data_IF_307458052299
#
_entry.id   IF_307458052299
#
_cell.length_a   1.000
_cell.length_b   1.000
_cell.length_c   1.000
_cell.angle_alpha   90.00
_cell.angle_beta   90.00
_cell.angle_gamma   90.00
#
_symmetry.space_group_name_H-M   'P 1'
#
loop_
_entity.id
_entity.type
_entity.pdbx_description
1 polymer ?
#
# COMPACT_ATOMS: atom_id res chain seq x y z
N UNK A 1 -21.86 -7.48 -5.92
CA UNK A 1 -21.30 -6.02 -5.94
C UNK A 1 -20.19 -6.52 -6.90
N UNK A 2 -20.18 -5.94 -8.54
CA UNK A 2 -19.31 -5.90 -8.94
C UNK A 2 -18.04 -4.89 -9.39
N UNK A 3 -16.62 -5.29 -9.22
CA UNK A 3 -15.67 -4.55 -9.40
C UNK A 3 -14.90 -4.41 -10.83
N UNK A 4 -15.01 -3.05 -10.99
CA UNK A 4 -14.42 -3.07 -12.20
C UNK A 4 -13.20 -2.58 -12.07
N UNK A 5 -11.90 -3.03 -12.65
CA UNK A 5 -10.48 -3.10 -11.98
C UNK A 5 -9.90 -2.38 -13.85
N UNK A 6 -9.83 -1.11 -13.66
CA UNK A 6 -8.90 -0.24 -14.84
C UNK A 6 -7.60 -0.51 -15.06
N UNK A 7 -6.88 -1.04 -16.06
CA UNK A 7 -5.64 -1.18 -16.30
C UNK A 7 -5.75 -3.06 -16.57
N UNK A 8 -4.77 -3.38 -18.13
CA UNK A 8 -4.86 -5.22 -17.89
C UNK A 8 -3.82 -5.10 -17.88
N UNK A 9 -2.54 -4.15 -17.27
CA UNK A 9 -1.11 -4.36 -16.90
C UNK A 9 -0.97 -6.25 -15.98
N UNK A 10 0.15 -6.53 -15.90
CA UNK A 10 0.45 -7.26 -14.87
C UNK A 10 -0.26 -7.06 -13.08
N UNK A 11 -0.23 -6.12 -13.04
CA UNK A 11 -0.65 -5.69 -11.94
C UNK A 11 -2.86 -6.12 -11.64
N UNK A 12 -2.93 -5.13 -12.72
CA UNK A 12 -4.62 -5.17 -12.64
C UNK A 12 -4.97 -6.77 -13.10
N UNK A 13 -4.63 -7.20 -13.89
CA UNK A 13 -4.60 -9.19 -13.88
C UNK A 13 -4.48 -9.75 -13.07
N UNK A 14 -3.53 -9.43 -12.41
CA UNK A 14 -3.37 -9.87 -10.90
C UNK A 14 -4.58 -9.92 -9.64
N UNK A 15 -5.31 -8.68 -9.72
CA UNK A 15 -6.37 -8.43 -9.00
C UNK A 15 -7.70 -8.96 -9.09
N UNK A 16 -7.36 -8.84 -11.18
CA UNK A 16 -8.63 -9.14 -11.18
C UNK A 16 -8.58 -11.51 -10.93
N UNK A 17 -7.60 -11.58 -11.57
CA UNK A 17 -7.81 -13.20 -11.12
C UNK A 17 -7.86 -13.79 -9.75
N UNK A 18 -7.51 -12.93 -8.95
CA UNK A 18 -7.72 -13.21 -7.49
C UNK A 18 -8.82 -12.42 -7.07
N UNK A 19 -9.48 -11.52 -7.54
CA UNK A 19 -11.13 -11.61 -7.41
C UNK A 19 -11.50 -12.75 -7.56
N UNK A 20 -11.90 -13.24 -9.19
CA UNK A 20 -12.06 -13.82 -9.95
C UNK A 20 -11.82 -15.61 -8.99
N UNK A 21 -10.94 -15.74 -8.25
CA UNK A 21 -10.56 -16.70 -7.56
C UNK A 21 -11.54 -17.08 -6.19
N UNK A 22 -11.64 -15.74 -5.83
CA UNK A 22 -12.18 -15.50 -4.45
C UNK A 22 -14.10 -15.64 -4.77
N UNK A 23 -14.69 -15.62 -6.15
CA UNK A 23 -16.22 -15.29 -6.85
C UNK A 23 -17.20 -14.26 -6.82
N UNK A 24 -15.91 -13.28 -6.44
CA UNK A 24 -15.88 -12.05 -6.44
C UNK A 24 -16.99 -11.93 -8.54
N UNK A 25 -17.57 -10.66 -8.96
CA UNK A 25 -18.13 -10.31 -9.89
C UNK A 25 -17.05 -9.78 -10.61
N UNK A 26 -15.98 -9.40 -11.26
CA UNK A 26 -15.15 -8.53 -11.82
C UNK A 26 -15.05 -8.30 -13.08
N UNK A 27 -14.76 -7.32 -13.52
CA UNK A 27 -14.71 -6.70 -15.18
C UNK A 27 -12.44 -6.03 -15.01
N UNK A 28 -11.76 -6.82 -16.18
CA UNK A 28 -10.63 -5.97 -16.14
C UNK A 28 -10.57 -4.98 -17.39
N UNK A 29 -10.94 -3.96 -17.43
CA UNK A 29 -10.28 -3.03 -18.59
C UNK A 29 -9.36 -2.31 -18.62
N UNK A 30 -9.00 -2.99 -19.84
CA UNK A 30 -7.76 -2.32 -20.59
C UNK A 30 -8.10 -0.73 -21.09
N UNK A 31 -7.02 0.06 -21.72
CA UNK A 31 -7.00 1.15 -22.13
C UNK A 31 -8.03 1.47 -22.85
N UNK A 32 -8.88 1.88 -23.47
CA UNK A 32 -10.05 2.07 -24.39
C UNK A 32 -9.34 3.18 -25.38
N UNK A 33 -9.41 3.11 -26.72
CA UNK A 33 -9.08 3.61 -27.84
C UNK A 33 -9.14 5.12 -28.12
N UNK A 34 -10.44 5.59 -27.38
CA UNK A 34 -10.20 6.99 -27.16
C UNK A 34 -9.47 7.52 -26.01
N UNK A 35 -8.54 6.75 -25.26
CA UNK A 35 -7.58 7.21 -24.22
C UNK A 35 -8.53 7.55 -23.00
N UNK A 36 -9.88 7.67 -22.92
CA UNK A 36 -10.75 7.90 -21.53
C UNK A 36 -11.96 6.10 -21.62
N UNK A 37 -12.07 6.27 -21.00
CA UNK A 37 -13.60 5.01 -19.83
C UNK A 37 -14.30 6.66 -20.00
N UNK A 38 -15.35 5.52 -20.83
CA UNK A 38 -16.66 6.21 -20.59
C UNK A 38 -17.86 5.90 -19.88
N UNK A 39 -18.18 6.57 -18.79
CA UNK A 39 -18.94 6.81 -17.33
C UNK A 39 -20.02 4.90 -17.85
N UNK A 40 -20.90 5.21 -19.27
CA UNK A 40 -21.81 3.93 -19.14
C UNK A 40 -21.00 2.40 -19.09
N UNK A 41 -19.73 2.44 -19.75
CA UNK A 41 -19.17 0.87 -19.11
C UNK A 41 -18.27 1.28 -17.67
N UNK A 42 -18.65 1.88 -16.37
CA UNK A 42 -18.62 2.02 -15.17
C UNK A 42 -19.85 1.75 -14.84
N UNK A 43 -20.68 1.64 -15.23
CA UNK A 43 -22.55 2.31 -14.60
C UNK A 43 -22.34 1.14 -13.30
N UNK A 44 -21.62 -0.35 -13.75
CA UNK A 44 -21.92 -1.34 -13.03
C UNK A 44 -20.96 -1.53 -11.80
N UNK A 45 -20.30 -0.86 -11.65
CA UNK A 45 -19.29 -0.96 -10.99
C UNK A 45 -19.66 -0.51 -9.15
N UNK A 46 -20.01 -1.59 -8.13
CA UNK A 46 -20.04 -0.51 -6.83
C UNK A 46 -18.49 -0.55 -6.14
N UNK A 47 -17.45 -1.05 -6.87
CA UNK A 47 -16.09 -0.40 -6.51
C UNK A 47 -15.43 -0.21 -7.86
N UNK A 48 -14.31 0.58 -8.27
CA UNK A 48 -13.17 0.71 -9.13
C UNK A 48 -12.24 0.43 -8.38
N UNK A 49 -10.79 -0.14 -9.25
CA UNK A 49 -9.75 -0.54 -8.66
C UNK A 49 -8.67 -0.11 -10.02
N UNK A 50 -8.31 1.22 -9.71
CA UNK A 50 -7.08 1.65 -10.54
C UNK A 50 -6.16 1.21 -10.71
N UNK A 51 -5.64 0.50 -11.65
CA UNK A 51 -4.38 -0.22 -11.73
C UNK A 51 -3.64 0.00 -13.01
N UNK A 52 -4.15 1.24 -13.48
CA UNK A 52 -3.57 2.16 -14.68
C UNK A 52 -2.03 2.41 -14.65
N UNK A 53 -1.95 4.09 -15.23
CA UNK A 53 -1.08 4.86 -15.07
C UNK A 53 -1.39 6.10 -14.53
N UNK A 54 -0.04 6.73 -14.37
CA UNK A 54 0.07 8.05 -12.93
C UNK A 54 -1.45 8.93 -13.48
N UNK A 55 -1.42 9.54 -15.48
CA UNK A 55 -1.91 10.57 -16.10
C UNK A 55 -3.19 9.83 -16.05
N UNK A 56 -3.98 8.96 -15.95
CA UNK A 56 -5.08 8.70 -16.32
C UNK A 56 -5.70 8.63 -15.01
N UNK A 57 -5.25 8.31 -13.88
CA UNK A 57 -5.84 8.48 -12.40
C UNK A 57 -6.85 9.68 -12.40
N UNK A 58 -6.70 11.03 -12.41
CA UNK A 58 -7.71 11.72 -12.35
C UNK A 58 -8.85 11.47 -13.31
N UNK A 59 -8.93 11.29 -14.74
CA UNK A 59 -9.98 10.94 -15.49
C UNK A 59 -10.62 9.46 -15.33
N UNK A 60 -9.87 8.74 -15.10
CA UNK A 60 -10.26 7.30 -14.36
C UNK A 60 -11.68 7.44 -13.05
N UNK A 61 -11.22 8.27 -12.78
CA UNK A 61 -11.43 8.71 -11.32
C UNK A 61 -12.89 9.30 -11.11
N UNK A 62 -12.65 10.36 -12.18
CA UNK A 62 -14.16 11.21 -13.03
C UNK A 62 -15.10 10.39 -13.09
N UNK A 63 -14.63 9.76 -14.20
CA UNK A 63 -15.82 8.54 -15.51
C UNK A 63 -16.46 7.63 -14.28
N UNK A 64 -15.70 7.16 -13.52
CA UNK A 64 -16.40 6.35 -12.46
C UNK A 64 -17.08 7.14 -11.20
N UNK A 65 -16.66 8.44 -10.74
CA UNK A 65 -18.08 9.23 -10.19
C UNK A 65 -19.12 9.83 -11.16
N UNK A 66 -18.95 9.52 -12.21
CA UNK A 66 -19.82 10.35 -12.93
C UNK A 66 -21.10 8.96 -13.49
N UNK A 67 -20.72 7.66 -13.02
CA UNK A 67 -20.96 6.42 -13.42
C UNK A 67 -21.70 6.50 -12.18
N UNK A 68 -21.54 6.89 -10.84
CA UNK A 68 -21.97 6.45 -9.52
C UNK A 68 -21.48 6.14 -8.60
N UNK A 69 -20.15 5.25 -8.67
CA UNK A 69 -19.14 4.87 -7.89
C UNK A 69 -19.04 5.90 -7.12
N UNK A 70 -18.94 5.36 -5.87
CA UNK A 70 -18.49 5.63 -4.54
C UNK A 70 -17.20 5.37 -4.11
N UNK A 71 -16.82 3.87 -4.54
CA UNK A 71 -15.47 3.74 -3.57
C UNK A 71 -14.39 3.30 -4.40
N UNK A 72 -13.39 3.30 -4.19
CA UNK A 72 -12.10 3.06 -5.25
C UNK A 72 -10.90 2.78 -4.19
N UNK A 73 -10.17 1.78 -5.14
CA UNK A 73 -8.83 1.28 -4.37
C UNK A 73 -7.79 1.75 -5.95
N UNK A 74 -6.95 2.62 -5.17
CA UNK A 74 -5.91 3.48 -6.53
C UNK A 74 -4.68 2.98 -6.06
N UNK A 75 -4.51 1.64 -6.72
CA UNK A 75 -3.17 0.70 -6.86
C UNK A 75 -2.31 1.93 -7.64
N UNK A 76 -2.59 2.66 -8.53
CA UNK A 76 -1.64 3.34 -9.38
C UNK A 76 -0.67 4.60 -8.65
N UNK A 77 0.20 4.49 -9.25
CA UNK A 77 1.99 5.08 -8.53
C UNK A 77 1.70 6.04 -9.13
N UNK A 78 2.62 7.47 -8.73
CA UNK A 78 3.17 8.31 -9.20
C UNK A 78 1.90 9.97 -9.98
N UNK A 79 0.89 9.68 -9.44
CA UNK A 79 0.26 10.69 -10.10
C UNK A 79 -0.04 11.45 -8.66
N UNK A 80 0.67 12.53 -7.48
CA UNK A 80 0.71 12.74 -6.82
C UNK A 80 0.79 14.44 -7.04
N UNK A 81 1.28 15.10 -8.44
CA UNK A 81 0.32 16.33 -8.88
C UNK A 81 -0.75 16.37 -8.82
N UNK A 82 -1.82 15.18 -8.85
CA UNK A 82 -3.11 15.26 -9.14
C UNK A 82 -3.72 14.79 -7.63
N UNK A 83 -3.13 14.67 -6.58
CA UNK A 83 -3.90 13.93 -5.75
C UNK A 83 -4.98 14.72 -4.75
N UNK A 84 -4.30 15.94 -4.81
CA UNK A 84 -5.06 17.43 -4.20
C UNK A 84 -6.55 17.28 -4.80
N UNK A 85 -6.73 17.41 -5.96
CA UNK A 85 -7.61 17.75 -6.73
C UNK A 85 -8.78 16.25 -6.76
N UNK A 86 -8.09 15.49 -6.70
CA UNK A 86 -8.79 13.83 -6.95
C UNK A 86 -9.18 14.12 -5.64
N UNK A 87 -8.64 14.08 -4.25
CA UNK A 87 -9.33 14.06 -2.93
C UNK A 87 -10.40 14.97 -2.84
N UNK A 88 -10.59 16.17 -3.37
CA UNK A 88 -11.40 17.31 -3.45
C UNK A 88 -12.60 16.64 -4.35
N UNK A 89 -12.58 16.12 -5.13
CA UNK A 89 -13.31 15.41 -6.15
C UNK A 89 -14.17 14.20 -5.18
N UNK A 90 -13.55 13.39 -4.79
CA UNK A 90 -13.95 12.58 -3.55
C UNK A 90 -14.66 12.61 -2.63
N UNK A 91 -14.15 14.13 -2.08
CA UNK A 91 -15.09 14.66 -0.72
C UNK A 91 -16.14 15.00 -1.19
N UNK A 92 -16.49 16.32 -2.04
CA UNK A 92 -17.65 16.56 -3.17
C UNK A 92 -18.62 15.64 -3.38
N UNK A 93 -18.24 14.14 -4.00
CA UNK A 93 -19.28 13.70 -4.29
C UNK A 93 -19.38 12.21 -3.48
N UNK A 94 -18.92 12.51 -1.83
CA UNK A 94 -19.44 11.77 -1.09
C UNK A 94 -18.97 10.07 -1.17
N UNK A 95 -17.50 9.83 -1.91
CA UNK A 95 -16.74 9.09 -2.60
C UNK A 95 -15.44 9.04 -1.76
N UNK A 96 -14.79 7.40 -1.43
CA UNK A 96 -13.94 7.10 -0.44
C UNK A 96 -12.64 6.53 -1.43
N UNK A 97 -12.05 6.83 -1.47
CA UNK A 97 -10.79 5.99 -2.04
C UNK A 97 -9.57 5.08 -0.80
N UNK A 98 -8.99 3.93 -1.43
CA UNK A 98 -7.83 3.64 -0.19
C UNK A 98 -6.76 3.64 -1.43
N UNK A 99 -6.01 4.50 -1.14
CA UNK A 99 -4.04 4.38 -1.80
C UNK A 99 -2.77 4.16 -1.07
N UNK A 100 -2.23 3.85 -1.74
CA UNK A 100 -0.97 3.59 -1.18
C UNK A 100 -0.06 3.48 -2.43
N UNK A 101 1.03 3.50 -1.71
CA UNK A 101 2.63 3.65 -2.65
C UNK A 101 2.99 2.11 -2.93
N UNK A 102 2.16 1.42 -2.06
CA UNK A 102 2.61 -0.03 -1.89
C UNK A 102 1.76 -0.84 -1.01
N UNK A 103 0.67 -1.43 -1.76
CA UNK A 103 -0.23 -2.58 -1.57
C UNK A 103 -0.14 -3.46 -0.39
N UNK A 104 1.41 -4.28 -0.94
CA UNK A 104 1.40 -5.41 -0.36
C UNK A 104 1.64 -5.94 1.38
N UNK A 105 0.68 -6.30 1.64
CA UNK A 105 0.51 -6.61 3.44
C UNK A 105 1.64 -6.59 3.82
N UNK A 106 3.12 -7.43 3.44
CA UNK A 106 4.09 -7.62 3.91
C UNK A 106 4.66 -6.25 4.22
N UNK A 107 4.75 -5.66 2.85
CA UNK A 107 5.20 -4.17 3.12
C UNK A 107 4.59 -3.27 4.20
N UNK A 108 3.27 -3.54 4.50
CA UNK A 108 2.90 -2.93 5.18
C UNK A 108 3.38 -3.08 6.79
N UNK A 109 3.25 -4.45 6.92
CA UNK A 109 4.07 -5.04 8.27
C UNK A 109 5.66 -4.92 8.12
N UNK A 110 6.14 -5.01 7.40
CA UNK A 110 7.19 -4.41 7.40
C UNK A 110 7.85 -3.25 7.81
N UNK A 111 6.89 -1.96 7.37
CA UNK A 111 7.17 -0.47 7.28
C UNK A 111 6.94 -0.32 9.39
N UNK A 112 6.00 -0.79 9.56
CA UNK A 112 5.41 -0.60 11.28
C UNK A 112 6.48 -1.31 11.76
N UNK A 113 7.23 -2.43 11.81
CA UNK A 113 7.94 -3.08 12.73
C UNK A 113 9.28 -2.06 12.44
N UNK A 114 9.52 -2.00 11.37
CA UNK A 114 10.98 -0.80 10.86
C UNK A 114 10.59 0.49 12.12
N UNK A 115 9.48 0.92 11.99
CA UNK A 115 9.31 2.29 12.61
C UNK A 115 9.10 2.05 14.19
N UNK A 116 8.43 0.84 14.68
CA UNK A 116 8.70 0.41 15.98
C UNK A 116 10.28 0.20 16.63
N UNK A 117 10.88 -0.52 15.70
CA UNK A 117 12.48 -1.29 15.67
C UNK A 117 13.03 0.28 15.98
N UNK A 118 13.03 1.37 15.15
CA UNK A 118 13.80 2.65 15.13
C UNK A 118 13.37 3.49 16.13
N UNK A 119 12.02 3.77 16.60
CA UNK A 119 11.33 4.14 18.25
C UNK A 119 12.33 3.49 19.34
N UNK A 120 12.32 2.46 19.36
CA UNK A 120 12.96 1.46 20.69
C UNK A 120 14.59 1.59 20.77
N UNK A 121 15.13 1.46 19.60
CA UNK A 121 16.86 1.60 19.16
C UNK A 121 17.16 3.13 19.71
N UNK A 122 16.31 4.24 19.31
CA UNK A 122 16.54 5.55 19.87
C UNK A 122 16.51 6.00 21.48
N UNK A 123 15.86 5.20 21.70
CA UNK A 123 15.20 5.38 23.27
C UNK A 123 16.33 4.29 24.08
N UNK A 124 16.94 3.33 23.55
CA UNK A 124 18.20 2.46 23.52
C UNK A 124 19.35 3.27 23.61
N UNK A 125 19.45 3.93 22.76
CA UNK A 125 20.65 4.43 22.36
C UNK A 125 21.64 3.67 21.84
N UNK A 126 22.71 4.67 20.89
CA UNK A 126 23.85 3.76 20.32
C UNK A 126 23.77 2.94 19.43
N UNK A 127 22.83 3.46 18.73
CA UNK A 127 22.26 2.81 17.47
C UNK A 127 22.47 3.51 16.07
N UNK A 128 22.85 3.09 15.30
CA UNK A 128 22.71 3.74 13.81
C UNK A 128 21.73 2.95 13.01
N UNK A 129 20.68 3.46 12.00
CA UNK A 129 20.21 3.01 10.74
C UNK A 129 20.96 2.42 9.85
N UNK A 130 20.71 1.66 8.96
CA UNK A 130 21.69 1.48 7.71
C UNK A 130 20.17 0.80 6.97
N UNK A 131 20.14 1.49 5.55
CA UNK A 131 19.11 0.48 4.49
C UNK A 131 19.74 0.16 3.77
N UNK A 132 19.87 -1.15 3.09
CA UNK A 132 19.88 -1.94 1.87
C UNK A 132 18.91 -2.28 0.96
N UNK A 133 19.24 -1.88 -0.09
CA UNK A 133 17.83 -1.94 -1.64
C UNK A 133 18.77 -3.21 -2.44
N UNK A 134 17.86 -4.04 -2.92
CA UNK A 134 17.99 -4.78 -4.43
C UNK A 134 16.75 -4.71 -5.10
N UNK A 135 17.17 -4.65 -6.51
CA UNK A 135 16.43 -4.63 -7.06
C UNK A 135 16.74 -5.01 -8.78
N UNK A 136 15.99 -5.31 -9.69
CA UNK A 136 16.23 -5.68 -11.00
C UNK A 136 16.94 -5.03 -11.71
N UNK A 137 17.59 -4.86 -12.63
CA UNK A 137 18.72 -3.64 -13.39
C UNK A 137 17.64 -2.62 -14.00
N UNK A 138 16.41 -3.56 -14.50
CA UNK A 138 15.47 -2.54 -15.34
C UNK A 138 14.64 -1.16 -14.39
N UNK A 139 14.89 -1.13 -12.78
CA UNK A 139 14.28 -0.14 -12.09
C UNK A 139 15.21 0.39 -11.84
N UNK A 140 14.59 1.84 -12.61
CA UNK A 140 15.12 3.29 -12.77
C UNK A 140 15.57 3.88 -11.37
N UNK A 141 14.18 4.19 -10.29
CA UNK A 141 14.26 4.99 -9.04
C UNK A 141 15.15 4.57 -8.18
N UNK A 142 16.28 5.25 -7.77
CA UNK A 142 17.28 5.28 -6.69
C UNK A 142 16.95 6.90 -5.93
N UNK A 143 16.72 5.71 -4.67
CA UNK A 143 16.28 4.78 -4.13
C UNK A 143 15.02 4.59 -4.50
N UNK A 144 14.09 3.31 -3.99
CA UNK A 144 13.15 3.08 -4.18
C UNK A 144 11.76 3.65 -3.59
N UNK A 145 10.65 3.89 -4.25
CA UNK A 145 9.54 4.21 -3.38
C UNK A 145 9.78 3.33 -1.87
N UNK A 146 9.81 2.17 -1.60
CA UNK A 146 9.72 1.37 -0.70
C UNK A 146 11.07 2.29 0.48
N UNK A 147 12.11 2.22 -0.06
CA UNK A 147 13.07 2.95 1.00
C UNK A 147 12.80 3.80 1.23
N UNK A 148 12.79 4.98 0.00
CA UNK A 148 12.07 6.31 0.63
C UNK A 148 11.19 6.55 1.60
N UNK A 149 10.27 5.58 1.54
CA UNK A 149 9.07 5.24 3.14
C UNK A 149 9.90 4.71 4.00
N UNK A 150 10.89 3.50 4.24
CA UNK A 150 11.92 3.86 4.98
C UNK A 150 12.50 4.82 5.86
N UNK A 151 12.97 5.19 4.84
CA UNK A 151 13.68 6.75 5.54
C UNK A 151 12.45 7.60 6.06
N UNK A 152 11.67 8.05 5.37
CA UNK A 152 10.78 8.43 6.39
C UNK A 152 9.72 8.33 7.71
N UNK A 153 9.87 6.99 7.93
CA UNK A 153 9.51 5.91 9.28
C UNK A 153 10.14 6.08 9.90
N UNK A 154 11.33 6.37 9.65
CA UNK A 154 12.87 5.96 10.76
C UNK A 154 13.76 7.34 11.21
N UNK A 155 13.49 8.01 10.46
CA UNK A 155 14.22 9.91 10.02
C UNK A 155 13.10 10.42 11.68
N UNK A 156 12.59 9.96 12.41
CA UNK A 156 11.80 10.60 13.16
C UNK A 156 12.20 10.23 14.38
N UNK A 157 13.31 9.72 14.46
CA UNK A 157 13.78 8.72 15.36
C UNK A 157 15.22 8.61 15.24
N UNK A 158 15.68 8.37 14.41
CA UNK A 158 16.77 8.21 14.06
C UNK A 158 17.51 8.61 12.84
N UNK A 159 18.34 9.86 12.64
CA UNK A 159 18.81 10.18 11.50
C UNK A 159 19.37 9.20 10.32
N UNK A 160 18.68 9.37 9.00
CA UNK A 160 19.02 8.71 8.34
C UNK A 160 18.88 9.40 6.72
N UNK A 161 20.09 10.15 6.18
CA UNK A 161 19.80 10.40 4.73
C UNK A 161 19.92 9.55 3.45
N UNK A 162 19.12 10.02 2.11
CA UNK A 162 18.77 9.18 0.91
C UNK A 162 19.80 8.37 0.66
N UNK A 163 21.02 9.50 0.34
CA UNK A 163 22.19 9.11 -0.11
C UNK A 163 22.79 7.84 0.86
N UNK A 164 23.19 7.73 1.55
CA UNK A 164 23.07 6.32 2.64
C UNK A 164 22.66 5.34 2.62
N UNK A 165 21.32 5.22 1.45
CA UNK A 165 20.98 4.02 1.20
C UNK A 165 21.74 3.57 0.20
N UNK A 166 22.83 1.70 0.70
CA UNK A 166 22.85 1.05 -0.23
C UNK A 166 21.74 0.19 -1.03
N UNK A 167 22.03 0.80 -2.67
CA UNK A 167 21.10 0.51 -3.80
C UNK A 167 22.01 -0.25 -4.40
N UNK A 168 21.36 -1.79 -5.16
CA UNK A 168 22.18 -3.14 -5.98
C UNK A 168 20.57 -2.99 -6.56
N UNK A 169 21.40 -2.58 -8.39
CA UNK A 169 20.50 -3.04 -9.17
C UNK A 169 21.22 -3.95 -10.21
N UNK A 170 20.44 -5.37 -10.07
CA UNK A 170 21.09 -6.65 -11.03
C UNK A 170 20.33 -7.53 -11.37
N UNK A 171 20.07 -7.79 -12.63
CA UNK A 171 19.73 -9.24 -13.25
C UNK A 171 18.35 -9.01 -12.85
N UNK A 172 17.57 -10.15 -12.70
CA UNK A 172 15.95 -10.09 -12.55
C UNK A 172 15.36 -10.00 -11.20
N UNK A 173 16.53 -9.92 -10.26
CA UNK A 173 16.26 -9.73 -8.91
C UNK A 173 15.00 -9.17 -8.34
N UNK A 174 14.05 -9.72 -7.73
CA UNK A 174 13.07 -9.56 -6.80
C UNK A 174 13.11 -8.02 -6.45
N UNK A 175 12.44 -7.22 -5.76
CA UNK A 175 12.52 -6.28 -4.77
C UNK A 175 12.58 -6.88 -3.05
N UNK A 176 14.00 -6.17 -2.99
CA UNK A 176 14.57 -6.68 -1.08
C UNK A 176 15.08 -5.58 -0.59
N UNK A 177 14.42 -5.34 0.68
CA UNK A 177 14.88 -4.12 1.34
C UNK A 177 15.24 -5.13 2.72
N UNK A 178 16.01 -4.58 3.35
CA UNK A 178 16.97 -4.79 4.48
C UNK A 178 17.07 -3.81 5.38
N UNK A 179 16.80 -3.02 6.97
CA UNK A 179 16.88 -2.26 7.57
C UNK A 179 17.61 -2.77 8.47
N UNK A 180 18.81 -2.60 8.96
CA UNK A 180 19.31 -2.57 10.07
C UNK A 180 19.41 -1.61 11.17
N UNK A 181 19.51 -1.70 12.34
CA UNK A 181 19.96 -0.95 13.61
C UNK A 181 21.44 -1.59 14.30
N UNK A 182 22.56 -0.68 14.23
CA UNK A 182 23.84 -1.65 14.66
C UNK A 182 24.07 -0.81 15.52
N UNK A 183 24.66 -0.90 16.28
CA UNK A 183 25.50 -1.21 17.73
C UNK A 183 26.78 -1.48 18.04
N UNK A 184 27.76 -1.26 18.96
CA UNK A 184 28.80 -1.60 19.12
C UNK A 184 29.06 -3.60 19.32
N UNK A 185 28.26 -3.75 20.06
CA UNK A 185 28.08 -5.17 20.33
C UNK A 185 27.22 -6.14 19.79
N UNK A 186 25.93 -5.08 18.92
CA UNK A 186 24.51 -6.23 18.41
C UNK A 186 24.30 -5.62 16.82
N UNK A 187 23.32 -6.46 15.98
CA UNK A 187 23.24 -5.76 14.88
C UNK A 187 21.42 -6.09 14.54
N UNK A 188 20.45 -5.53 14.94
CA UNK A 188 19.30 -6.26 14.65
C UNK A 188 18.63 -6.03 13.21
N UNK A 189 18.77 -7.10 12.23
CA UNK A 189 18.19 -6.81 10.98
C UNK A 189 16.56 -6.99 10.87
N UNK A 190 15.71 -6.56 10.20
CA UNK A 190 14.54 -6.24 9.70
C UNK A 190 14.79 -6.53 8.21
N UNK A 191 14.24 -7.85 7.57
CA UNK A 191 14.14 -8.04 6.13
C UNK A 191 12.80 -7.92 5.34
N UNK A 192 12.62 -7.93 4.43
CA UNK A 192 11.76 -8.15 3.12
C UNK A 192 12.02 -8.20 1.92
N UNK A 193 11.03 -9.08 1.32
CA UNK A 193 11.50 -9.90 0.11
C UNK A 193 10.12 -9.66 -0.91
N UNK A 194 10.01 -8.80 -1.86
CA UNK A 194 8.82 -9.08 -2.68
C UNK A 194 8.98 -9.94 -4.09
N UNK A 195 8.20 -10.88 -3.99
CA UNK A 195 8.70 -12.11 -4.73
C UNK A 195 8.07 -11.57 -6.12
N UNK A 196 6.55 -11.55 -6.04
CA UNK A 196 5.93 -11.06 -7.34
C UNK A 196 4.75 -10.56 -6.94
N UNK A 197 3.65 -10.07 -7.97
CA UNK A 197 2.81 -8.90 -7.81
C UNK A 197 1.55 -10.08 -6.69
N UNK A 198 1.87 -11.01 -6.61
CA UNK A 198 0.32 -11.38 -5.57
C UNK A 198 -0.25 -10.84 -4.48
N UNK A 199 0.83 -10.39 -3.53
CA UNK A 199 1.31 -9.71 -3.14
C UNK A 199 0.02 -8.71 -2.78
N UNK A 200 0.95 -7.21 -3.40
CA UNK A 200 0.01 -6.21 -4.18
C UNK A 200 -1.88 -6.54 -4.55
N UNK A 201 -2.20 -7.93 -5.30
CA UNK A 201 -3.33 -8.31 -5.45
C UNK A 201 -4.32 -8.69 -3.88
N UNK A 202 -3.29 -9.33 -3.11
CA UNK A 202 -3.75 -9.31 -1.54
C UNK A 202 -4.21 -8.18 -0.82
N UNK A 203 -3.62 -7.00 -0.93
CA UNK A 203 -3.80 -5.71 -0.22
C UNK A 203 -4.77 -5.18 -0.80
N UNK A 204 -5.42 -5.21 -1.94
CA UNK A 204 -6.04 -4.79 -3.31
C UNK A 204 -7.31 -5.45 -2.28
N UNK A 205 -7.46 -6.77 -2.37
CA UNK A 205 -8.38 -7.46 -1.24
C UNK A 205 -9.03 -6.82 -0.54
N UNK A 206 -7.52 -6.45 0.32
CA UNK A 206 -8.19 -5.98 1.65
C UNK A 206 -8.62 -4.87 1.76
N UNK A 207 -7.83 -3.97 1.17
CA UNK A 207 -8.57 -2.28 1.18
C UNK A 207 -10.09 -2.42 0.36
N UNK A 208 -10.58 -3.55 -1.29
CA UNK A 208 -11.97 -3.44 -1.26
C UNK A 208 -12.87 -3.99 0.16
N UNK A 209 -12.43 -4.82 0.93
CA UNK A 209 -13.08 -5.89 1.95
C UNK A 209 -13.50 -4.23 2.98
N UNK A 210 -12.51 -3.77 3.08
CA UNK A 210 -12.61 -2.68 3.71
C UNK A 210 -13.20 -1.64 3.59
N UNK A 211 -13.64 -1.22 2.40
CA UNK A 211 -14.25 -0.22 1.75
C UNK A 211 -15.77 -0.76 1.76
N UNK A 212 -16.08 -2.32 1.71
CA UNK A 212 -17.69 -2.67 1.86
C UNK A 212 -17.82 -2.95 2.95
N UNK A 213 -17.37 -3.26 3.73
CA UNK A 213 -17.41 -3.16 5.04
C UNK A 213 -18.10 -2.19 5.92
N UNK A 214 -18.12 -1.38 5.80
CA UNK A 214 -19.03 0.24 6.43
C UNK A 214 -18.54 1.17 5.36
N UNK A 215 -19.48 1.82 5.45
CA UNK A 215 -19.09 3.35 4.95
C UNK A 215 -18.07 4.04 5.37
N UNK A 216 -17.69 4.73 4.77
CA UNK A 216 -16.04 5.72 5.15
C UNK A 216 -16.36 7.37 4.78
N UNK A 217 -15.41 8.02 5.82
CA UNK A 217 -15.63 9.16 5.52
C UNK A 217 -14.87 9.86 4.03
N UNK A 218 -15.76 10.49 3.88
CA UNK A 218 -15.35 10.99 2.01
C UNK A 218 -13.90 11.36 1.95
N UNK A 219 -12.81 10.99 0.82
CA UNK A 219 -11.73 11.20 0.54
C UNK A 219 -10.79 10.33 -0.11
N UNK A 220 -9.43 10.17 0.78
CA UNK A 220 -8.47 9.57 0.38
C UNK A 220 -7.91 9.13 2.07
N UNK A 221 -8.40 7.71 1.87
CA UNK A 221 -7.42 6.58 3.82
C UNK A 221 -6.24 6.24 2.55
N UNK A 222 -5.21 6.25 3.43
CA UNK A 222 -3.90 5.46 3.17
C UNK A 222 -4.03 3.87 3.54
N UNK A 223 -3.24 3.37 3.10
CA UNK A 223 -3.53 1.76 3.41
C UNK A 223 -3.35 1.59 4.86
N UNK A 224 -2.74 2.39 5.41
CA UNK A 224 -2.21 1.68 6.41
C UNK A 224 -3.47 2.13 7.93
N UNK A 225 -4.67 2.64 7.68
CA UNK A 225 -5.81 2.70 8.17
C UNK A 225 -6.46 1.85 8.13
N UNK A 226 -6.27 0.59 6.73
CA UNK A 226 -6.65 -0.38 6.36
C UNK A 226 -6.35 -1.43 7.29
N UNK A 227 -5.01 -1.63 7.22
CA UNK A 227 -4.11 -2.31 7.98
C UNK A 227 -4.23 -2.22 9.74
N UNK A 228 -4.77 -0.85 10.18
CA UNK A 228 -5.12 -0.71 11.70
C UNK A 228 -5.75 -1.76 11.81
N UNK A 229 -6.96 -1.13 11.28
CA UNK A 229 -8.34 -2.14 11.62
C UNK A 229 -8.45 -3.30 11.24
N UNK A 230 -8.05 -3.91 10.78
CA UNK A 230 -7.22 -5.35 10.41
C UNK A 230 -6.56 -5.76 11.88
N UNK A 231 -5.57 -4.90 12.38
CA UNK A 231 -4.93 -5.09 13.22
C UNK A 231 -5.74 -5.63 14.27
N UNK A 232 -6.53 -4.06 14.82
CA UNK A 232 -7.45 -4.00 15.90
C UNK A 232 -8.60 -5.14 15.84
N UNK A 233 -9.08 -5.43 14.73
CA UNK A 233 -9.34 -6.65 14.73
C UNK A 233 -9.30 -8.16 14.89
N UNK A 234 -8.09 -8.32 14.85
CA UNK A 234 -7.05 -9.22 15.06
C UNK A 234 -6.55 -9.29 16.46
N UNK A 235 -6.34 -8.11 17.03
CA UNK A 235 -5.89 -8.14 18.79
C UNK A 235 -7.47 -8.42 19.68
N UNK A 236 -7.09 -9.78 20.05
CA UNK A 236 -7.92 -10.16 21.15
C UNK A 236 -8.03 -8.93 22.48
N UNK A 237 -9.15 -8.64 22.90
CA UNK A 237 -9.22 -7.66 23.78
C UNK A 237 -8.06 -7.69 25.23
N UNK A 238 -7.41 -6.50 25.87
CA UNK A 238 -6.38 -7.35 26.47
C UNK A 238 -6.86 -7.29 28.20
N UNK A 239 -8.00 -8.60 28.04
CA UNK A 239 -8.34 -8.64 29.47
C UNK A 239 -7.57 -9.83 29.98
N UNK A 240 -6.09 -9.51 29.46
CA UNK A 240 -5.33 -10.14 30.60
C UNK A 240 -5.27 -9.87 31.93
N UNK A 241 -5.93 -10.53 33.06
CA UNK A 241 -5.75 -10.63 34.40
C UNK A 241 -4.68 -11.53 34.35
N UNK A 242 -4.08 -10.76 35.00
CA UNK A 242 -2.63 -10.70 35.42
C UNK A 242 -2.81 -12.04 36.60
N UNK A 243 -2.30 -13.36 36.55
CA UNK A 243 -3.04 -14.41 38.01
C UNK A 243 -2.30 -13.57 38.87
N UNK A 244 -2.63 -13.88 39.51
CA UNK A 244 -1.85 -13.06 41.33
C UNK A 244 -0.72 -14.14 41.73
N UNK A 245 0.16 -13.35 41.56
CA UNK A 245 1.23 -14.21 42.57
C UNK A 245 0.94 -15.03 43.52
N UNK A 246 1.02 -16.50 43.43
CA UNK A 246 0.94 -17.31 45.38
C UNK A 246 2.00 -16.36 45.96
N UNK A 247 1.30 -15.73 47.12
CA UNK A 247 2.56 -15.37 48.12
C UNK A 247 3.20 -16.56 48.74
N UNK A 248 4.66 -16.53 48.87
CA UNK A 248 5.42 -17.37 49.25
C UNK A 248 5.80 -16.59 51.03
#
# INVERSE_FOLDING_TARGET
MSTIVLGDGPLGRAIGAALESRGDAVEVLGRPASGRHDSRALAAADLVVDASRARAVPDNVRAALDAGCRRFVIATTGWDATRVSVGENLRSTGAAAVVAPNLAPGAAIFLRLVEQAAALAAAMGGFEPAIVEWHRRAKADRPSGTARELIRRIDPFLRIDADEVAVVRAGTMPGHHTVAFDAAGETIELRLTARDRSAYAAGALAAIDWLRAAPRTPGIHPFDEVVDDLVAAATPGRDHQVPARPAA
#
